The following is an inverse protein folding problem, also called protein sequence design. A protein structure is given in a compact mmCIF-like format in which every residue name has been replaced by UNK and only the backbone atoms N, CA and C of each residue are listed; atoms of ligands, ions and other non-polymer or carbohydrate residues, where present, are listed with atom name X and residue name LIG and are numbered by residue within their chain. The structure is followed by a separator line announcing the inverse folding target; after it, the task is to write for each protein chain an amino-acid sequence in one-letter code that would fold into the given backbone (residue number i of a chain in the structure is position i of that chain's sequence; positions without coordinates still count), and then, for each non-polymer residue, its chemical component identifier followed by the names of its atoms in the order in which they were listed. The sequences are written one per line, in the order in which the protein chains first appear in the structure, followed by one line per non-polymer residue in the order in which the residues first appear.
data_IF_496109471622
#
_entry.id   IF_496109471622
#
_cell.length_a   1.000
_cell.length_b   1.000
_cell.length_c   1.000
_cell.angle_alpha   90.00
_cell.angle_beta   90.00
_cell.angle_gamma   90.00
#
_symmetry.space_group_name_H-M   'P 1'
#
loop_
_entity.id
_entity.type
_entity.pdbx_description
1 polymer ?
#
# COMPACT_ATOMS: atom_id res chain seq x y z
N UNK A 1 1.60 0.72 -33.75
CA UNK A 1 2.07 1.98 -33.40
C UNK A 1 1.09 2.60 -32.69
N UNK A 2 0.25 2.44 -31.52
CA UNK A 2 -0.98 3.12 -31.12
C UNK A 2 -0.32 4.41 -30.17
N UNK A 3 1.26 4.63 -30.15
CA UNK A 3 1.34 6.19 -29.34
C UNK A 3 1.62 7.34 -30.09
N UNK A 4 1.01 7.69 -31.57
CA UNK A 4 1.03 8.34 -31.99
C UNK A 4 0.01 9.50 -31.83
N UNK A 5 -0.95 8.88 -31.47
CA UNK A 5 -2.44 10.30 -31.13
C UNK A 5 -2.23 10.75 -29.64
N UNK A 6 -2.54 11.65 -29.40
CA UNK A 6 -2.95 12.37 -28.55
C UNK A 6 -4.40 12.13 -27.92
N UNK A 7 -4.43 10.97 -27.25
CA UNK A 7 -5.67 10.70 -26.37
C UNK A 7 -5.67 11.20 -25.12
N UNK A 8 -6.88 12.42 -24.88
CA UNK A 8 -7.08 13.15 -23.50
C UNK A 8 -6.86 12.06 -22.34
N UNK A 9 -6.41 12.15 -21.41
CA UNK A 9 -6.38 11.28 -20.26
C UNK A 9 -5.56 10.26 -20.28
N UNK A 10 -4.68 9.97 -21.24
CA UNK A 10 -3.69 8.65 -21.60
C UNK A 10 -2.72 8.49 -20.46
N UNK A 11 -2.11 9.69 -19.86
CA UNK A 11 -1.16 9.47 -18.77
C UNK A 11 -2.22 9.28 -17.38
N UNK A 12 -3.08 9.08 -17.51
CA UNK A 12 -3.68 8.92 -16.36
C UNK A 12 -4.15 7.35 -16.66
N UNK A 13 -4.99 7.70 -17.25
CA UNK A 13 -5.45 5.67 -17.79
C UNK A 13 -4.53 4.86 -17.65
N UNK A 14 -2.85 5.56 -18.19
CA UNK A 14 -1.69 4.32 -17.73
C UNK A 14 -1.38 4.23 -16.54
N UNK A 15 -1.24 5.50 -15.33
CA UNK A 15 -0.98 5.52 -14.36
C UNK A 15 -2.00 4.51 -13.20
N UNK A 16 -3.56 4.58 -13.90
CA UNK A 16 -4.67 4.22 -12.89
C UNK A 16 -4.35 2.09 -13.23
N UNK A 17 -3.91 2.01 -14.48
CA UNK A 17 -3.51 0.86 -14.84
C UNK A 17 -2.40 0.03 -13.99
N UNK A 18 -1.03 0.63 -14.11
CA UNK A 18 0.18 0.14 -13.36
C UNK A 18 0.09 0.35 -11.72
N UNK A 19 -1.34 1.21 -11.24
CA UNK A 19 -1.64 0.93 -10.02
C UNK A 19 -2.81 -0.51 -9.70
N UNK A 20 -3.12 -0.17 -10.63
CA UNK A 20 -4.13 -1.65 -10.97
C UNK A 20 -3.28 -2.94 -10.74
N UNK A 21 -2.13 -2.77 -11.63
CA UNK A 21 -1.14 -4.03 -11.73
C UNK A 21 -0.40 -4.64 -10.13
N UNK A 22 -0.09 -3.07 -9.94
CA UNK A 22 0.75 -2.87 -8.31
C UNK A 22 -0.16 -3.41 -7.48
N UNK A 23 -1.25 -3.15 -7.36
CA UNK A 23 -2.12 -3.90 -6.10
C UNK A 23 -2.94 -5.63 -6.46
N UNK A 24 -2.71 -5.78 -7.42
CA UNK A 24 -3.66 -7.01 -7.69
C UNK A 24 -2.31 -7.79 -7.94
N UNK A 25 -1.45 -7.76 -8.43
CA UNK A 25 -0.03 -8.96 -8.83
C UNK A 25 0.26 -9.71 -7.58
N UNK A 26 0.61 -9.12 -6.25
CA UNK A 26 0.45 -10.00 -5.27
C UNK A 26 -0.69 -11.05 -4.54
N UNK A 27 -1.77 -10.32 -4.90
CA UNK A 27 -2.63 -11.37 -4.86
C UNK A 27 -2.57 -12.62 -5.94
N UNK A 28 -2.09 -12.29 -6.93
CA UNK A 28 -2.82 -13.45 -8.35
C UNK A 28 -1.16 -14.31 -7.86
N UNK A 29 -0.15 -13.50 -8.00
CA UNK A 29 0.80 -14.43 -8.32
C UNK A 29 1.38 -15.11 -6.70
N UNK A 30 1.94 -14.47 -6.02
CA UNK A 30 2.05 -14.80 -4.38
C UNK A 30 0.61 -15.52 -3.53
N UNK A 31 -0.86 -15.61 -4.12
CA UNK A 31 -1.46 -15.91 -3.37
C UNK A 31 -2.34 -14.96 -2.10
N UNK A 32 -1.51 -14.22 -1.87
CA UNK A 32 -1.86 -13.25 -0.95
C UNK A 32 -3.15 -12.29 -1.15
N UNK A 33 -3.38 -13.25 -0.24
CA UNK A 33 -5.41 -12.82 -0.10
C UNK A 33 -4.99 -11.27 0.50
N UNK A 34 -6.19 -10.28 -0.13
CA UNK A 34 -6.09 -9.16 0.35
C UNK A 34 -7.16 -9.40 1.64
N UNK A 35 -6.74 -8.93 2.62
CA UNK A 35 -6.89 -8.68 4.19
C UNK A 35 -8.32 -8.09 4.16
N UNK A 36 -9.08 -8.15 4.37
CA UNK A 36 -10.86 -7.36 4.63
C UNK A 36 -10.02 -5.63 4.95
N UNK A 37 -10.66 -4.77 3.32
CA UNK A 37 -10.29 -3.48 3.58
C UNK A 37 -10.96 -3.38 4.91
N UNK A 38 -9.57 -2.82 5.42
CA UNK A 38 -9.88 -2.16 6.62
C UNK A 38 -11.15 -0.66 6.34
N UNK A 39 -11.87 -0.54 7.31
CA UNK A 39 -13.10 -0.06 6.31
C UNK A 39 -12.68 1.36 7.51
N UNK A 40 -12.10 2.24 7.61
CA UNK A 40 -11.65 3.51 7.82
C UNK A 40 -12.81 4.36 8.14
N UNK A 41 -13.62 4.45 7.48
CA UNK A 41 -14.80 5.85 7.60
C UNK A 41 -15.72 4.91 8.67
N UNK A 42 -16.06 3.80 8.62
CA UNK A 42 -17.37 2.72 9.66
C UNK A 42 -16.43 2.78 10.93
N UNK A 43 -15.10 2.77 11.18
CA UNK A 43 -14.08 2.45 12.09
C UNK A 43 -14.02 3.90 12.72
N UNK A 44 -13.44 4.54 12.14
CA UNK A 44 -13.38 6.32 12.80
C UNK A 44 -15.08 7.26 12.92
N UNK A 45 -16.13 6.44 12.19
CA UNK A 45 -17.12 7.11 12.61
C UNK A 45 -17.84 6.18 14.05
N UNK A 46 -17.60 5.11 14.04
CA UNK A 46 -17.46 4.93 15.17
C UNK A 46 -16.58 4.88 16.79
N UNK A 47 -15.64 5.35 16.30
CA UNK A 47 -14.58 6.56 17.84
C UNK A 47 -15.03 7.48 17.40
N UNK A 48 -15.55 8.21 17.07
CA UNK A 48 -15.94 9.77 16.94
C UNK A 48 -16.84 9.88 17.52
N UNK A 49 -18.01 9.04 17.57
CA UNK A 49 -19.00 8.51 18.42
C UNK A 49 -19.11 8.07 20.04
N UNK A 50 -17.57 7.18 19.96
CA UNK A 50 -17.40 6.82 21.41
C UNK A 50 -16.42 8.04 22.02
N UNK A 51 -15.77 8.54 21.37
CA UNK A 51 -15.10 9.82 21.89
C UNK A 51 -15.92 11.08 21.90
N UNK A 52 -16.86 11.18 21.61
CA UNK A 52 -17.84 12.39 22.09
C UNK A 52 -18.90 11.90 23.30
N UNK A 53 -19.22 10.70 23.58
CA UNK A 53 -19.75 10.12 24.40
C UNK A 53 -19.14 9.84 25.68
N UNK A 54 -17.74 9.78 25.98
CA UNK A 54 -17.08 10.12 26.32
C UNK A 54 -16.92 11.44 27.56
N UNK A 55 -16.88 12.94 26.66
CA UNK A 55 -17.34 14.31 26.84
C UNK A 55 -15.80 14.35 26.36
N UNK A 56 -15.29 13.84 25.01
CA UNK A 56 -13.75 14.59 24.74
C UNK A 56 -14.80 15.40 23.65
N UNK A 57 -13.65 16.66 23.18
CA UNK A 57 -13.89 17.24 21.98
C UNK A 57 -12.91 16.87 20.39
N UNK A 58 -13.76 17.35 19.50
CA UNK A 58 -12.43 16.95 18.50
C UNK A 58 -11.49 18.22 18.23
N UNK A 59 -11.69 19.19 18.93
CA UNK A 59 -10.56 20.28 19.13
C UNK A 59 -9.53 20.17 19.08
N UNK A 60 -9.64 18.71 20.23
CA UNK A 60 -8.46 19.05 21.09
C UNK A 60 -8.39 19.40 22.80
N UNK A 61 -9.44 20.43 22.83
CA UNK A 61 -9.82 21.24 23.94
C UNK A 61 -10.16 19.90 25.23
N UNK A 62 -9.26 20.37 26.14
CA UNK A 62 -9.12 19.21 27.17
C UNK A 62 -10.28 19.14 28.59
N UNK A 63 -11.26 18.35 28.51
CA UNK A 63 -12.46 18.31 29.00
C UNK A 63 -12.15 19.06 30.43
N UNK A 64 -12.73 19.69 31.17
CA UNK A 64 -12.80 20.26 32.78
C UNK A 64 -12.87 19.52 33.87
N UNK A 65 -12.75 18.23 33.58
CA UNK A 65 -12.98 17.43 34.39
C UNK A 65 -11.66 16.48 34.68
N UNK A 66 -10.89 17.04 33.44
CA UNK A 66 -9.37 16.03 33.72
C UNK A 66 -8.50 16.70 34.95
N UNK A 67 -7.82 15.63 35.57
CA UNK A 67 -7.11 16.13 36.89
C UNK A 67 -6.16 17.10 36.44
N UNK A 68 -5.62 17.45 36.89
CA UNK A 68 -4.21 18.24 36.60
C UNK A 68 -3.59 17.78 37.76
N UNK A 69 -2.33 17.07 37.31
CA UNK A 69 -1.98 16.55 38.03
C UNK A 69 -0.35 17.11 37.75
N UNK A 70 -0.19 18.26 38.26
CA UNK A 70 0.95 18.97 37.98
C UNK A 70 1.15 20.41 39.04
N UNK A 71 2.34 20.98 38.85
CA UNK A 71 2.51 22.74 39.80
C UNK A 71 2.34 23.43 38.50
N UNK A 72 1.63 24.42 38.50
CA UNK A 72 0.45 25.65 37.71
C UNK A 72 1.66 26.50 36.70
N UNK A 73 2.54 26.28 37.24
CA UNK A 73 3.05 26.53 36.10
C UNK A 73 3.35 26.63 34.90
N UNK A 74 3.20 24.58 34.67
CA UNK A 74 3.43 24.30 33.05
C UNK A 74 1.94 24.10 32.55
N UNK A 75 1.71 24.49 31.93
CA UNK A 75 0.34 24.65 31.78
C UNK A 75 -0.48 23.64 30.50
N UNK A 76 0.00 22.54 30.19
CA UNK A 76 -0.28 21.19 29.91
C UNK A 76 -0.53 20.31 30.93
N UNK A 77 -1.85 19.68 30.58
CA UNK A 77 -1.54 17.99 31.71
C UNK A 77 -1.25 17.57 30.71
N UNK A 78 -0.26 16.69 31.59
CA UNK A 78 0.40 15.54 31.56
C UNK A 78 -0.33 14.32 31.71
N UNK A 79 -1.38 14.03 31.61
CA UNK A 79 -2.14 12.69 32.08
C UNK A 79 -3.84 13.19 31.89
N UNK A 80 -4.09 12.41 30.95
CA UNK A 80 -6.10 12.50 30.65
C UNK A 80 -6.29 11.34 30.97
N UNK A 81 -7.54 11.16 32.19
CA UNK A 81 -8.73 9.94 32.20
C UNK A 81 -9.00 9.83 31.28
N UNK A 82 -8.72 8.92 31.06
CA UNK A 82 -9.60 7.76 29.41
C UNK A 82 -10.50 6.89 30.25
N UNK A 83 -11.72 6.72 29.56
CA UNK A 83 -12.63 5.90 30.47
C UNK A 83 -11.82 4.33 29.69
N UNK A 84 -12.14 3.31 30.48
CA UNK A 84 -11.81 2.23 29.71
C UNK A 84 -12.21 1.79 28.25
N UNK A 85 -12.94 1.49 28.64
CA UNK A 85 -13.92 1.37 26.72
C UNK A 85 -13.73 2.08 25.75
N UNK A 86 -13.60 3.24 26.12
CA UNK A 86 -13.28 4.25 25.15
C UNK A 86 -11.58 3.64 24.84
N UNK A 87 -10.70 3.03 25.60
CA UNK A 87 -9.02 3.14 25.47
C UNK A 87 -9.30 1.66 24.89
N UNK A 88 -10.20 0.89 25.15
CA UNK A 88 -10.20 -0.51 24.61
C UNK A 88 -10.87 -0.47 23.25
N UNK A 89 -11.63 0.36 23.01
CA UNK A 89 -12.40 0.63 21.45
C UNK A 89 -10.90 1.25 20.58
N UNK A 90 -9.95 2.40 20.99
CA UNK A 90 -9.01 2.67 20.02
C UNK A 90 -7.76 1.63 20.12
N UNK A 91 -7.85 0.82 21.22
CA UNK A 91 -6.98 -0.65 20.79
C UNK A 91 -7.35 -1.16 19.98
N UNK A 92 -8.92 -1.95 19.78
CA UNK A 92 -9.36 -2.57 18.65
C UNK A 92 -9.00 -2.09 17.21
N UNK A 93 -9.30 -0.73 16.96
CA UNK A 93 -9.37 -0.18 16.00
C UNK A 93 -7.76 -0.17 15.47
N UNK A 94 -6.44 0.40 16.33
CA UNK A 94 -5.53 0.40 16.17
C UNK A 94 -4.60 -1.16 15.77
N UNK A 95 -5.17 -2.47 16.77
CA UNK A 95 -4.56 -3.95 16.13
C UNK A 95 -5.80 -4.00 15.24
N UNK A 96 -6.92 -4.10 15.00
CA UNK A 96 -7.29 -4.39 14.02
C UNK A 96 -6.64 -3.55 11.99
N UNK A 97 -6.14 -2.59 12.68
CA UNK A 97 -5.62 -1.85 11.64
C UNK A 97 -4.10 -2.68 11.22
N UNK A 98 -3.30 -2.66 11.85
CA UNK A 98 -1.95 -3.43 11.96
C UNK A 98 -1.71 -4.71 11.56
N UNK A 99 -3.28 -6.17 12.02
CA UNK A 99 -3.41 -6.63 11.61
C UNK A 99 -3.97 -6.76 9.87
N UNK A 100 -4.56 -5.85 9.35
CA UNK A 100 -4.69 -5.76 7.82
C UNK A 100 -4.10 -4.90 7.03
N UNK A 101 -3.22 -4.04 7.86
CA UNK A 101 -2.29 -4.08 6.57
C UNK A 101 -0.85 -4.55 6.80
N UNK A 102 -0.64 -5.18 6.17
CA UNK A 102 0.42 -5.58 4.97
C UNK A 102 0.69 -3.96 4.30
N UNK A 103 2.07 -4.27 4.66
CA UNK A 103 2.76 -3.20 4.44
C UNK A 103 2.82 -3.50 2.50
N UNK A 104 2.92 -2.60 2.17
CA UNK A 104 3.21 -2.15 0.69
C UNK A 104 4.76 -2.99 0.16
N UNK A 105 5.45 -2.73 1.21
CA UNK A 105 6.99 -3.78 0.95
C UNK A 105 6.61 -5.40 1.18
N UNK A 106 5.84 -5.58 2.43
CA UNK A 106 6.08 -6.96 3.04
C UNK A 106 4.99 -7.68 1.14
N UNK A 107 4.56 -6.83 0.87
CA UNK A 107 3.49 -7.30 -0.15
C UNK A 107 4.36 -7.60 -1.44
N UNK A 108 5.42 -6.84 -1.90
CA UNK A 108 6.49 -6.58 -2.99
C UNK A 108 7.17 -7.66 -2.90
N UNK A 109 7.76 -8.00 -1.71
CA UNK A 109 8.96 -9.11 -0.91
C UNK A 109 8.19 -9.94 -1.04
N UNK A 110 7.00 -10.58 -0.90
CA UNK A 110 6.75 -11.69 -1.24
C UNK A 110 6.10 -12.35 -3.09
N UNK A 111 5.79 -10.98 -3.83
CA UNK A 111 5.74 -11.10 -5.12
C UNK A 111 7.00 -11.36 -5.47
N UNK A 112 8.20 -10.70 -5.18
CA UNK A 112 9.47 -11.10 -6.05
C UNK A 112 10.07 -12.40 -5.41
N UNK A 113 9.80 -12.84 -4.25
CA UNK A 113 10.07 -14.27 -3.27
C UNK A 113 9.28 -15.09 -4.01
N UNK A 114 7.87 -15.05 -4.89
CA UNK A 114 7.40 -15.97 -5.39
C UNK A 114 7.69 -16.02 -6.88
N UNK A 115 8.29 -15.12 -7.41
CA UNK A 115 8.86 -14.93 -8.44
C UNK A 115 10.28 -15.68 -9.09
N UNK A 116 10.99 -15.91 -8.02
CA UNK A 116 12.35 -16.08 -8.06
C UNK A 116 12.47 -17.11 -7.08
N UNK A 117 11.51 -18.73 -7.16
CA UNK A 117 11.72 -19.71 -5.98
C UNK A 117 12.83 -20.48 -5.63
N UNK A 118 13.96 -20.24 -6.99
CA UNK A 118 14.87 -21.00 -7.12
C UNK A 118 15.80 -20.29 -6.54
N UNK A 119 16.27 -19.08 -6.07
CA UNK A 119 16.86 -18.01 -6.18
C UNK A 119 17.33 -17.94 -4.55
N UNK A 120 18.17 -18.65 -3.77
CA UNK A 120 18.04 -18.50 -2.36
C UNK A 120 18.86 -17.29 -2.03
N UNK A 121 18.05 -16.09 -2.63
CA UNK A 121 18.99 -14.98 -2.14
C UNK A 121 18.26 -14.48 -1.08
N UNK A 122 18.63 -14.07 -0.01
CA UNK A 122 17.69 -13.73 1.00
C UNK A 122 17.48 -12.29 0.63
N UNK A 123 16.40 -11.86 2.03
CA UNK A 123 15.85 -10.81 1.53
C UNK A 123 16.04 -9.52 1.37
N UNK A 124 17.79 -9.82 1.78
CA UNK A 124 18.83 -8.37 1.88
C UNK A 124 19.08 -8.46 0.23
N UNK A 125 19.14 -9.20 -0.54
CA UNK A 125 19.38 -8.86 -2.38
C UNK A 125 18.16 -8.77 -3.40
N UNK A 126 17.06 -9.05 -2.73
CA UNK A 126 16.23 -8.48 -3.11
C UNK A 126 15.74 -6.94 -3.09
N UNK A 127 16.16 -6.67 -2.04
CA UNK A 127 15.78 -5.27 -1.43
C UNK A 127 16.22 -4.07 -2.62
N UNK A 128 17.28 -4.09 -3.39
CA UNK A 128 17.33 -2.91 -4.57
C UNK A 128 15.87 -2.76 -5.80
N UNK A 129 15.63 -3.92 -6.02
CA UNK A 129 14.44 -4.32 -6.77
C UNK A 129 13.44 -3.95 -6.40
N UNK A 130 12.91 -4.49 -5.35
CA UNK A 130 12.07 -4.27 -4.41
C UNK A 130 11.58 -2.78 -3.73
N UNK A 131 12.41 -2.12 -3.82
CA UNK A 131 13.03 -0.43 -3.53
C UNK A 131 12.24 -0.14 -4.99
N UNK A 132 13.11 -0.24 -6.05
CA UNK A 132 13.05 0.21 -7.55
C UNK A 132 11.66 0.05 -7.52
N UNK A 133 10.77 -1.16 -7.57
CA UNK A 133 9.75 -1.21 -7.94
C UNK A 133 8.81 -0.13 -7.12
N UNK A 134 8.93 0.07 -5.75
CA UNK A 134 7.76 0.53 -5.33
C UNK A 134 7.95 1.95 -5.64
N UNK A 135 9.77 2.60 -5.50
CA UNK A 135 9.66 3.87 -6.20
C UNK A 135 8.88 4.43 -7.57
N UNK A 136 8.81 3.30 -8.59
CA UNK A 136 8.28 3.67 -9.92
C UNK A 136 7.03 3.53 -9.41
N UNK A 137 6.37 2.53 -8.99
CA UNK A 137 4.77 2.65 -9.10
C UNK A 137 4.07 3.28 -8.16
N UNK A 138 5.05 3.81 -7.26
CA UNK A 138 4.37 5.14 -6.56
C UNK A 138 4.48 6.25 -7.54
N UNK A 139 5.57 6.55 -8.29
CA UNK A 139 5.69 7.62 -8.88
C UNK A 139 4.64 7.61 -10.13
N UNK A 140 3.54 6.77 -10.22
CA UNK A 140 2.60 6.33 -10.94
C UNK A 140 0.86 6.70 -10.18
N UNK A 141 1.33 5.99 -9.26
CA UNK A 141 -0.28 6.23 -7.93
C UNK A 141 -0.03 8.01 -7.67
N UNK A 142 1.05 8.54 -7.72
CA UNK A 142 0.74 9.89 -7.12
C UNK A 142 0.20 10.69 -8.65
N UNK A 143 0.22 10.48 -9.91
CA UNK A 143 -0.20 10.69 -10.91
C UNK A 143 -1.74 10.56 -11.21
N UNK A 144 -2.47 9.09 -10.60
CA UNK A 144 -2.96 8.66 -10.95
C UNK A 144 -4.18 9.31 -10.37
N UNK A 145 -3.80 10.21 -8.69
CA UNK A 145 -4.79 10.65 -7.73
C UNK A 145 -4.58 11.98 -8.13
N UNK A 146 -3.85 13.10 -9.00
CA UNK A 146 -3.55 14.10 -9.67
C UNK A 146 -4.77 14.60 -10.56
N UNK A 147 -5.89 14.85 -9.57
CA UNK A 147 -6.77 15.25 -10.21
C UNK A 147 -7.04 16.71 -11.06
N UNK A 148 -5.86 17.35 -10.74
CA UNK A 148 -6.32 18.64 -11.51
C UNK A 148 -5.31 19.21 -12.40
N UNK A 149 -4.49 18.45 -13.15
CA UNK A 149 -3.23 18.66 -13.89
C UNK A 149 -4.18 17.81 -15.54
N UNK A 150 -3.84 18.40 -16.86
CA UNK A 150 -4.36 18.46 -17.88
C UNK A 150 -2.71 17.59 -18.09
N UNK A 151 -3.34 16.50 -19.62
CA UNK A 151 -2.02 15.97 -20.06
C UNK A 151 -1.36 16.85 -20.67
N UNK A 152 -1.51 17.79 -20.54
CA UNK A 152 -0.23 18.46 -21.84
C UNK A 152 0.96 19.38 -20.21
N UNK A 153 0.45 19.35 -19.21
CA UNK A 153 1.07 19.32 -17.56
C UNK A 153 2.22 18.82 -17.34
N UNK A 154 2.10 17.20 -17.93
CA UNK A 154 3.13 16.14 -18.14
C UNK A 154 4.42 16.18 -18.86
N UNK A 155 5.31 15.96 -17.82
CA UNK A 155 6.68 16.03 -19.27
C UNK A 155 6.30 14.35 -19.82
N UNK A 156 5.70 14.30 -21.26
CA UNK A 156 5.70 13.29 -22.06
C UNK A 156 7.05 12.14 -21.86
N UNK A 157 8.59 12.78 -22.09
CA UNK A 157 9.32 12.08 -22.34
C UNK A 157 9.99 11.32 -20.65
N UNK A 158 9.40 11.84 -19.28
CA UNK A 158 9.74 11.46 -18.48
C UNK A 158 8.98 10.58 -17.96
N UNK A 159 7.38 10.79 -18.71
CA UNK A 159 6.95 9.51 -18.52
C UNK A 159 6.91 8.46 -18.78
N UNK A 160 7.21 8.59 -19.89
CA UNK A 160 7.67 7.45 -20.95
C UNK A 160 8.92 6.90 -20.51
N UNK A 161 10.14 6.98 -19.82
CA UNK A 161 11.55 6.91 -19.29
C UNK A 161 10.79 5.94 -18.29
N UNK A 162 9.88 6.69 -17.23
CA UNK A 162 9.49 5.78 -16.10
C UNK A 162 8.37 4.52 -16.51
N UNK A 163 7.56 4.72 -17.70
CA UNK A 163 7.00 3.56 -17.89
C UNK A 163 7.53 2.70 -18.29
N UNK A 164 8.90 2.44 -19.59
CA UNK A 164 9.64 1.98 -19.87
C UNK A 164 10.47 1.05 -18.83
N UNK A 165 10.71 1.51 -17.89
CA UNK A 165 11.42 1.14 -16.61
C UNK A 165 10.10 0.22 -15.81
N UNK A 166 9.23 0.74 -15.95
CA UNK A 166 8.39 -0.23 -15.09
C UNK A 166 8.41 -1.37 -16.24
N UNK A 167 7.74 -1.37 -17.64
CA UNK A 167 7.71 -2.72 -18.26
C UNK A 167 9.04 -3.79 -18.12
N UNK A 168 10.09 -2.89 -18.27
CA UNK A 168 11.46 -3.80 -18.08
C UNK A 168 11.51 -4.53 -16.97
N UNK A 169 11.17 -3.74 -15.51
CA UNK A 169 10.89 -5.03 -14.30
C UNK A 169 9.71 -5.66 -14.08
N UNK A 170 8.86 -5.58 -14.88
CA UNK A 170 7.17 -6.00 -14.65
C UNK A 170 7.81 -7.48 -15.67
N UNK A 171 8.18 -6.84 -16.85
CA UNK A 171 8.78 -8.17 -17.60
C UNK A 171 9.74 -9.11 -17.09
N UNK A 172 10.75 -8.77 -16.89
CA UNK A 172 12.09 -9.37 -16.00
C UNK A 172 10.96 -9.99 -14.85
N UNK A 173 10.35 -9.64 -13.77
CA UNK A 173 9.96 -10.31 -12.81
C UNK A 173 8.37 -11.83 -13.31
N UNK A 174 7.73 -11.28 -14.45
CA UNK A 174 6.96 -12.53 -14.87
C UNK A 174 7.55 -13.52 -15.93
N UNK A 175 8.43 -13.08 -16.54
CA UNK A 175 9.57 -13.98 -17.23
C UNK A 175 10.03 -15.07 -16.47
N UNK A 176 10.99 -14.62 -15.30
CA UNK A 176 11.21 -15.62 -14.36
C UNK A 176 9.94 -16.37 -13.57
N UNK A 177 8.90 -15.83 -13.28
CA UNK A 177 7.77 -16.51 -12.76
C UNK A 177 7.48 -17.55 -13.90
N UNK A 178 7.19 -17.24 -15.07
CA UNK A 178 6.48 -18.22 -16.14
C UNK A 178 7.61 -19.26 -16.71
N UNK A 179 8.69 -18.71 -16.21
CA UNK A 179 10.07 -19.67 -16.87
C UNK A 179 10.09 -20.96 -15.63
N UNK A 180 9.54 -20.81 -14.51
CA UNK A 180 9.33 -21.56 -13.30
C UNK A 180 8.56 -22.31 -13.82
N UNK A 181 7.17 -21.53 -13.72
CA UNK A 181 5.84 -22.84 -14.15
C UNK A 181 6.55 -23.81 -15.17
N UNK A 182 6.66 -23.07 -16.42
CA UNK A 182 6.99 -24.05 -17.16
C UNK A 182 8.10 -25.39 -17.25
N UNK A 183 9.32 -25.09 -16.13
CA UNK A 183 9.57 -26.36 -16.04
C UNK A 183 9.09 -26.81 -14.82
N UNK A 184 8.07 -26.68 -13.98
CA UNK A 184 7.34 -27.59 -13.29
C UNK A 184 5.86 -28.17 -14.30
N UNK A 185 5.83 -27.82 -15.31
CA UNK A 185 5.38 -28.63 -16.27
C UNK A 185 5.74 -29.90 -16.95
N UNK A 186 7.16 -29.90 -17.51
CA UNK A 186 8.61 -30.30 -18.22
C UNK A 186 8.38 -31.51 -16.95
N UNK A 187 8.95 -31.44 -15.67
CA UNK A 187 8.23 -32.48 -14.77
C UNK A 187 7.76 -33.49 -14.35
N UNK A 188 5.97 -32.82 -14.58
CA UNK A 188 5.12 -33.56 -14.04
C UNK A 188 4.69 -34.46 -15.80
N UNK A 189 5.48 -33.82 -16.30
CA UNK A 189 4.81 -34.68 -18.12
C UNK A 189 5.92 -35.76 -17.80
N UNK A 190 7.16 -35.80 -17.37
CA UNK A 190 8.00 -37.19 -17.07
C UNK A 190 7.77 -37.59 -16.37
N UNK A 191 7.24 -37.26 -15.46
CA UNK A 191 6.55 -38.24 -14.56
C UNK A 191 5.55 -38.86 -14.76
N UNK A 192 4.89 -38.70 -15.18
CA UNK A 192 3.18 -39.35 -16.67
C UNK A 192 3.72 -40.38 -17.45
N UNK A 193 4.78 -40.44 -17.92
CA UNK A 193 5.14 -41.57 -18.93
C UNK A 193 5.83 -42.64 -18.35
#
# INVERSE_FOLDING_TARGET
MVFGQSIPGRTRFIAHAVRDIRNSLPEKIAGIKRGVRFQWKQQLDGLIRDWRKAGFSLDGSIPVNVRQTGNLADARPTEVDMPQDLFLRIADVLNEHSLTSETRREAANRLFEACSPGNNRGRESLKPIVDQWLDITEWFVQRAHDSGLSDGDHDWAEFMRVFLLFEDTLTALLGEFFTTIEGLDDILDDTNA
#
